data_IF_691206230509
#
_entry.id   IF_691206230509
#
_cell.length_a   1.000
_cell.length_b   1.000
_cell.length_c   1.000
_cell.angle_alpha   90.00
_cell.angle_beta   90.00
_cell.angle_gamma   90.00
#
_symmetry.space_group_name_H-M   'P 1'
#
loop_
_entity.id
_entity.type
_entity.pdbx_description
1 polymer ?
#
# COMPACT_ATOMS: atom_id res chain seq x y z
N UNK A 1 25.64 10.68 -8.98
CA UNK A 1 26.77 11.68 -9.84
C UNK A 1 28.07 10.76 -10.20
N UNK A 2 28.04 9.47 -9.44
CA UNK A 2 29.05 8.52 -10.32
C UNK A 2 29.01 7.90 -11.26
N UNK A 3 28.10 7.44 -11.52
CA UNK A 3 27.32 6.76 -12.87
C UNK A 3 26.91 7.78 -13.81
N UNK A 4 27.03 8.95 -13.78
CA UNK A 4 26.94 10.14 -14.43
C UNK A 4 27.93 10.32 -15.24
N UNK A 5 29.08 10.69 -14.28
CA UNK A 5 30.56 11.13 -14.36
C UNK A 5 30.27 12.28 -14.07
N UNK A 6 29.76 12.97 -12.98
CA UNK A 6 29.44 14.41 -12.41
C UNK A 6 29.91 14.30 -11.04
N UNK A 7 30.99 14.26 -10.67
CA UNK A 7 31.45 14.19 -9.12
C UNK A 7 31.22 15.22 -8.24
N UNK A 8 31.08 16.45 -9.26
CA UNK A 8 31.43 17.58 -8.38
C UNK A 8 29.72 18.54 -8.49
N UNK A 9 28.73 17.84 -9.22
CA UNK A 9 27.27 18.19 -9.18
C UNK A 9 27.06 18.59 -7.71
N UNK A 10 26.13 20.04 -7.84
CA UNK A 10 25.83 20.29 -6.54
C UNK A 10 23.96 19.42 -6.53
N UNK A 11 24.11 18.74 -5.17
CA UNK A 11 23.07 17.64 -5.16
C UNK A 11 22.22 18.24 -4.07
N UNK A 12 20.72 18.16 -4.53
CA UNK A 12 19.78 19.19 -4.22
C UNK A 12 18.78 17.66 -3.58
N UNK A 13 18.06 17.62 -2.35
CA UNK A 13 17.83 16.50 -1.77
C UNK A 13 16.35 17.06 -0.81
N UNK A 14 15.22 16.63 -1.57
CA UNK A 14 13.82 16.74 -0.42
C UNK A 14 13.46 15.99 0.16
N UNK A 15 12.82 16.42 1.05
CA UNK A 15 12.26 15.58 1.57
C UNK A 15 11.29 14.12 1.34
N UNK A 16 11.38 13.00 1.74
CA UNK A 16 10.17 12.20 1.36
C UNK A 16 8.70 12.32 1.46
N UNK A 17 9.00 13.34 2.80
CA UNK A 17 7.47 13.73 3.92
C UNK A 17 6.71 14.63 2.87
N UNK A 18 5.24 14.01 3.04
CA UNK A 18 3.98 14.28 2.47
C UNK A 18 3.15 15.07 3.24
N UNK A 19 3.38 15.81 4.44
CA UNK A 19 2.62 16.25 5.46
C UNK A 19 1.16 16.03 5.18
N UNK A 20 0.81 16.54 3.83
CA UNK A 20 -1.03 16.79 3.22
C UNK A 20 -1.27 15.34 2.90
N UNK A 21 -1.03 14.16 3.49
CA UNK A 21 -0.98 12.38 2.69
C UNK A 21 -1.57 12.21 3.92
N UNK A 22 -3.23 11.75 4.24
CA UNK A 22 -3.07 10.93 5.43
C UNK A 22 -3.19 9.60 5.15
N UNK A 23 -2.51 7.90 5.84
CA UNK A 23 -2.39 7.11 5.53
C UNK A 23 -3.21 6.06 6.57
N UNK A 24 -3.76 5.20 6.15
CA UNK A 24 -4.97 4.51 6.79
C UNK A 24 -4.48 2.68 6.03
N UNK A 25 -4.60 2.01 6.84
CA UNK A 25 -4.78 0.74 6.29
C UNK A 25 -5.80 0.15 6.86
N UNK A 26 -6.90 -0.89 6.33
CA UNK A 26 -8.11 -1.12 6.86
C UNK A 26 -8.21 -3.15 6.65
N UNK A 27 -8.89 -3.62 7.48
CA UNK A 27 -8.57 -4.91 7.33
C UNK A 27 -9.92 -5.14 5.94
N UNK A 28 -8.85 -5.90 4.87
CA UNK A 28 -10.22 -6.40 3.54
C UNK A 28 -10.91 -7.60 3.90
N UNK A 29 -11.88 -7.21 4.35
CA UNK A 29 -13.11 -8.24 4.34
C UNK A 29 -13.95 -8.55 2.89
N UNK A 30 -15.03 -9.40 3.16
CA UNK A 30 -16.11 -9.46 1.74
C UNK A 30 -16.46 -8.44 1.35
N UNK A 31 -16.85 -7.83 2.44
CA UNK A 31 -18.03 -6.49 1.88
C UNK A 31 -16.29 -5.11 1.42
N UNK A 32 -15.43 -5.30 0.93
CA UNK A 32 -14.56 -3.94 0.69
C UNK A 32 -15.30 -3.40 -0.62
N UNK A 33 -15.97 -3.76 -1.50
CA UNK A 33 -16.46 -3.04 -2.33
C UNK A 33 -17.65 -2.59 -2.24
N UNK A 34 -18.49 -3.36 -1.50
CA UNK A 34 -19.83 -1.61 -0.52
C UNK A 34 -18.81 -0.58 0.30
N UNK A 35 -17.69 -0.80 0.94
CA UNK A 35 -17.16 -0.41 1.83
C UNK A 35 -16.29 1.26 0.78
N UNK A 36 -15.69 0.76 -0.17
CA UNK A 36 -15.09 1.43 -1.32
C UNK A 36 -16.23 2.84 -2.15
N UNK A 37 -17.39 1.66 -1.89
CA UNK A 37 -18.57 2.44 -2.73
C UNK A 37 -19.00 3.80 -2.06
N UNK A 38 -19.21 3.10 -0.68
CA UNK A 38 -19.64 4.52 0.23
C UNK A 38 -18.71 5.27 0.93
N UNK A 39 -17.51 4.92 0.83
CA UNK A 39 -16.12 5.96 0.68
C UNK A 39 -16.41 6.71 -0.18
N UNK A 40 -16.29 6.68 -1.49
CA UNK A 40 -15.96 7.41 -2.84
C UNK A 40 -17.22 8.22 -2.98
N UNK A 41 -18.59 7.84 -2.59
CA UNK A 41 -20.02 8.68 -2.29
C UNK A 41 -19.74 9.79 -1.57
N UNK A 42 -19.12 9.31 -0.37
CA UNK A 42 -18.75 10.42 0.39
C UNK A 42 -17.87 11.29 -0.04
N UNK A 43 -17.01 11.14 -1.35
CA UNK A 43 -16.07 11.69 -1.38
C UNK A 43 -16.59 12.61 -3.31
N UNK A 44 -17.83 12.78 -2.80
CA UNK A 44 -18.61 13.36 -4.06
C UNK A 44 -18.02 14.59 -4.55
N UNK A 45 -17.66 14.69 -6.52
CA UNK A 45 -17.28 15.55 -6.98
C UNK A 45 -15.14 15.35 -6.86
N UNK A 46 -14.98 14.84 -5.99
CA UNK A 46 -13.26 14.68 -6.42
C UNK A 46 -12.42 13.76 -6.92
N UNK A 47 -11.72 13.46 -7.48
CA UNK A 47 -10.87 12.82 -8.03
C UNK A 47 -9.95 11.37 -7.18
N UNK A 48 -10.06 10.35 -7.86
CA UNK A 48 -9.42 9.26 -7.34
C UNK A 48 -8.72 8.21 -7.99
N UNK A 49 -7.96 7.58 -7.42
CA UNK A 49 -7.68 6.07 -7.91
C UNK A 49 -7.83 5.34 -7.23
N UNK A 50 -8.24 3.69 -7.43
CA UNK A 50 -7.87 2.40 -6.74
C UNK A 50 -7.20 1.76 -7.86
N UNK A 51 -6.01 0.89 -6.92
CA UNK A 51 -5.29 0.22 -7.93
C UNK A 51 -5.85 -1.19 -7.04
N UNK A 52 -5.41 -1.95 -8.06
CA UNK A 52 -6.08 -3.54 -8.00
C UNK A 52 -4.63 -4.59 -8.28
N UNK A 53 -4.47 -5.42 -8.04
CA UNK A 53 -3.19 -6.83 -8.81
C UNK A 53 -3.64 -7.18 -10.13
N UNK A 54 -5.23 -7.85 -10.21
CA UNK A 54 -5.37 -8.33 -11.34
C UNK A 54 -6.45 -7.26 -12.43
N UNK A 55 -6.16 -7.47 -13.80
CA UNK A 55 -7.20 -6.68 -14.52
C UNK A 55 -8.32 -7.14 -14.41
N UNK A 56 -8.67 -8.60 -14.05
CA UNK A 56 -10.18 -8.62 -13.84
C UNK A 56 -10.45 -7.96 -12.65
N UNK A 57 -9.91 -8.00 -11.42
CA UNK A 57 -10.61 -7.23 -10.40
C UNK A 57 -10.61 -6.11 -10.90
N UNK A 58 -9.63 -4.91 -11.70
CA UNK A 58 -9.90 -3.50 -12.53
C UNK A 58 -11.21 -3.59 -13.38
N UNK A 59 -11.56 -4.83 -13.78
CA UNK A 59 -12.71 -4.38 -14.73
C UNK A 59 -13.54 -4.77 -13.80
N UNK A 60 -14.13 -5.84 -13.27
CA UNK A 60 -15.01 -5.86 -11.77
C UNK A 60 -15.55 -4.84 -11.08
N UNK A 61 -14.83 -4.36 -10.52
CA UNK A 61 -14.52 -3.04 -9.67
C UNK A 61 -14.95 -1.77 -10.39
N UNK A 62 -14.40 -1.56 -11.68
CA UNK A 62 -14.61 -0.58 -12.91
C UNK A 62 -16.64 -0.28 -13.15
N UNK A 63 -17.03 -1.63 -13.19
CA UNK A 63 -18.28 -1.73 -13.82
C UNK A 63 -19.30 -2.05 -12.24
N UNK A 64 -18.94 -2.53 -11.44
CA UNK A 64 -19.71 -2.33 -9.83
C UNK A 64 -19.88 -0.79 -9.36
N UNK A 65 -18.30 0.09 -9.50
CA UNK A 65 -18.84 1.68 -9.31
C UNK A 65 -19.64 2.03 -10.39
N UNK A 66 -19.78 1.60 -11.70
CA UNK A 66 -20.63 2.35 -12.23
C UNK A 66 -21.98 1.85 -12.16
N UNK A 67 -22.51 1.06 -12.29
CA UNK A 67 -23.21 0.37 -11.07
C UNK A 67 -24.36 0.84 -10.26
N UNK A 68 -23.39 1.70 -9.16
CA UNK A 68 -23.73 2.37 -8.17
C UNK A 68 -23.93 3.94 -8.37
N UNK A 69 -23.72 4.32 -9.75
CA UNK A 69 -23.38 5.63 -10.04
C UNK A 69 -22.41 6.36 -9.99
N UNK A 70 -21.34 5.96 -10.04
CA UNK A 70 -20.11 6.40 -9.60
C UNK A 70 -19.22 6.58 -11.12
N UNK A 71 -18.35 7.60 -11.60
CA UNK A 71 -18.11 7.81 -13.01
C UNK A 71 -16.68 7.30 -12.55
N UNK A 72 -16.36 6.09 -13.11
CA UNK A 72 -15.27 5.25 -13.29
C UNK A 72 -15.05 4.39 -14.12
N UNK A 73 -13.50 4.37 -14.81
CA UNK A 73 -13.19 3.34 -15.77
C UNK A 73 -12.18 2.99 -15.68
N UNK A 74 -11.80 1.45 -16.16
CA UNK A 74 -10.87 0.27 -16.08
C UNK A 74 -9.63 1.06 -16.88
N UNK A 75 -8.58 0.87 -16.35
CA UNK A 75 -6.97 1.02 -16.91
C UNK A 75 -6.26 -0.42 -16.52
N UNK A 76 -5.46 -0.86 -17.39
CA UNK A 76 -4.89 -1.62 -17.42
C UNK A 76 -3.88 -2.18 -18.59
N UNK A 77 -2.82 -2.83 -18.64
CA UNK A 77 -1.87 -3.15 -19.85
C UNK A 77 -2.76 -3.95 -20.85
N UNK A 78 -3.73 -5.04 -20.77
CA UNK A 78 -4.39 -5.28 -21.55
C UNK A 78 -5.35 -4.52 -22.49
N UNK A 79 -5.44 -3.46 -22.21
CA UNK A 79 -6.21 -2.91 -23.00
C UNK A 79 -6.00 -1.71 -24.24
N UNK A 80 -6.77 -2.19 -24.87
CA UNK A 80 -6.34 -1.19 -26.02
C UNK A 80 -5.47 0.56 -25.93
N UNK A 81 -4.38 0.51 -26.80
CA UNK A 81 -3.92 1.62 -26.43
C UNK A 81 -4.22 3.13 -26.47
N UNK A 82 -5.41 3.00 -28.06
CA UNK A 82 -6.05 4.14 -27.87
C UNK A 82 -7.01 4.14 -26.67
N UNK A 83 -7.96 3.47 -26.17
CA UNK A 83 -8.70 3.36 -25.41
C UNK A 83 -8.10 3.62 -24.11
N UNK A 84 -6.66 3.24 -23.83
CA UNK A 84 -5.83 4.01 -22.74
C UNK A 84 -5.84 5.15 -22.17
N UNK A 85 -5.00 5.64 -23.80
CA UNK A 85 -4.97 7.07 -23.71
C UNK A 85 -6.30 7.88 -23.57
N UNK A 86 -7.87 7.96 -24.14
CA UNK A 86 -8.77 8.30 -24.14
C UNK A 86 -9.15 8.23 -22.71
N UNK A 87 -8.92 7.07 -22.13
CA UNK A 87 -9.10 6.92 -20.67
C UNK A 87 -8.41 7.65 -19.13
N UNK A 88 -7.09 7.88 -19.78
CA UNK A 88 -6.29 8.63 -19.19
C UNK A 88 -6.41 10.67 -19.41
N UNK A 89 -7.08 11.08 -20.76
CA UNK A 89 -7.88 11.92 -20.99
C UNK A 89 -9.05 12.17 -20.37
N UNK A 90 -9.60 11.53 -20.29
CA UNK A 90 -11.22 11.72 -19.70
C UNK A 90 -11.14 11.90 -18.35
N UNK A 91 -9.62 11.24 -17.52
CA UNK A 91 -9.50 11.72 -16.29
C UNK A 91 -8.92 13.01 -15.63
N UNK A 92 -7.90 13.27 -16.54
CA UNK A 92 -7.55 14.32 -16.60
C UNK A 92 -8.24 15.42 -16.79
N UNK A 93 -9.45 15.48 -17.71
CA UNK A 93 -10.25 16.20 -18.14
C UNK A 93 -11.82 16.61 -17.20
N UNK A 94 -11.12 15.74 -16.25
CA UNK A 94 -12.84 15.78 -15.22
C UNK A 94 -13.79 15.09 -15.92
N UNK A 95 -13.56 14.57 -16.94
CA UNK A 95 -14.89 13.87 -17.21
C UNK A 95 -15.23 12.43 -16.73
N UNK A 96 -14.82 12.02 -15.72
CA UNK A 96 -14.51 11.24 -15.18
C UNK A 96 -14.01 11.04 -13.60
N UNK A 97 -14.19 10.66 -12.45
CA UNK A 97 -13.98 10.67 -11.31
C UNK A 97 -12.80 9.87 -10.24
N UNK A 98 -12.90 8.67 -11.00
CA UNK A 98 -12.71 7.24 -10.59
C UNK A 98 -11.76 6.89 -11.89
N UNK A 99 -10.42 6.07 -11.59
CA UNK A 99 -9.74 4.93 -12.13
C UNK A 99 -9.41 4.16 -11.88
N UNK A 100 -9.90 3.03 -11.81
CA UNK A 100 -9.59 1.48 -11.26
C UNK A 100 -8.65 0.61 -12.77
N UNK A 101 -7.52 0.80 -11.64
CA UNK A 101 -6.38 0.57 -12.20
C UNK A 101 -5.29 -0.40 -11.52
N UNK A 102 -4.52 -1.68 -12.71
CA UNK A 102 -3.25 -1.92 -12.16
C UNK A 102 -1.76 -0.79 -11.98
N UNK A 103 -1.03 -1.21 -11.49
CA UNK A 103 0.79 -0.76 -11.85
C UNK A 103 0.83 0.17 -13.11
N UNK A 104 -0.02 -0.30 -14.39
CA UNK A 104 0.11 0.09 -15.15
C UNK A 104 -0.22 1.55 -15.58
N UNK A 105 -1.25 1.95 -14.61
CA UNK A 105 -1.85 3.65 -14.71
C UNK A 105 -0.32 3.96 -13.37
N UNK A 106 0.41 4.59 -14.29
CA UNK A 106 0.89 5.20 -13.56
C UNK A 106 2.27 6.24 -13.99
N UNK A 107 3.51 5.75 -15.00
CA UNK A 107 4.41 6.68 -15.34
C UNK A 107 3.17 7.84 -16.41
N UNK A 108 3.81 9.49 -16.68
CA UNK A 108 3.40 10.06 -17.28
C UNK A 108 1.76 10.71 -16.60
N UNK A 109 1.33 10.32 -15.33
CA UNK A 109 0.12 10.75 -15.29
C UNK A 109 0.38 11.97 -14.44
N UNK A 110 -0.30 12.85 -14.71
CA UNK A 110 -0.01 14.16 -13.55
C UNK A 110 -1.69 15.30 -13.63
N UNK A 111 -2.17 14.58 -12.86
CA UNK A 111 -3.47 15.29 -12.42
C UNK A 111 -3.19 15.70 -10.80
N UNK A 112 -2.76 17.08 -10.41
CA UNK A 112 -2.64 17.40 -9.60
C UNK A 112 -3.67 17.38 -7.90
N UNK A 113 -4.75 17.05 -8.88
CA UNK A 113 -5.88 17.48 -7.55
C UNK A 113 -6.47 16.12 -7.13
N UNK A 114 -5.93 14.87 -7.64
CA UNK A 114 -6.06 13.88 -6.71
C UNK A 114 -6.29 13.34 -5.53
N UNK A 115 -7.87 13.22 -4.91
CA UNK A 115 -7.82 13.33 -3.43
C UNK A 115 -8.26 12.07 -2.24
N UNK A 116 -7.71 10.97 -3.16
CA UNK A 116 -7.68 9.41 -2.65
C UNK A 116 -7.09 8.42 -3.60
N UNK A 117 -6.17 7.74 -2.89
CA UNK A 117 -5.74 6.43 -3.50
C UNK A 117 -5.89 5.69 -2.91
N UNK A 118 -6.84 4.41 -3.34
CA UNK A 118 -7.00 3.34 -2.91
C UNK A 118 -6.38 1.89 -3.10
N UNK A 119 -5.52 1.27 -2.40
CA UNK A 119 -5.14 -0.17 -2.36
C UNK A 119 -6.28 -0.99 -2.27
N UNK A 120 -6.86 -1.27 -3.48
CA UNK A 120 -7.61 -2.44 -3.20
C UNK A 120 -7.13 -4.07 -2.87
N UNK A 121 -5.98 -4.35 -2.82
CA UNK A 121 -4.83 -5.50 -2.92
C UNK A 121 -3.31 -4.35 -1.87
N UNK A 122 -2.88 -4.99 -1.02
CA UNK A 122 -1.72 -4.38 -0.83
C UNK A 122 -0.68 -4.30 -1.79
N UNK A 123 0.50 -3.56 -2.17
CA UNK A 123 1.33 -3.72 -2.97
C UNK A 123 2.12 -4.28 -2.55
N UNK A 124 3.42 -4.42 -3.41
CA UNK A 124 4.26 -5.44 -4.05
C UNK A 124 5.52 -4.87 -3.03
N UNK A 125 5.95 -3.79 -2.56
CA UNK A 125 6.51 -3.34 -1.79
C UNK A 125 6.23 -1.91 -1.48
N UNK A 126 7.30 -1.29 -0.76
CA UNK A 126 6.67 -0.23 -0.28
C UNK A 126 7.32 1.05 -0.93
N UNK A 127 7.75 1.05 -2.48
CA UNK A 127 8.71 2.09 -3.23
C UNK A 127 7.36 1.86 -3.58
N UNK A 128 6.68 0.84 -4.46
CA UNK A 128 5.44 1.47 -5.14
C UNK A 128 4.45 1.63 -4.37
N UNK A 129 3.89 1.77 -3.29
CA UNK A 129 3.14 1.91 -2.58
C UNK A 129 3.11 3.80 -2.41
N UNK A 130 4.31 4.28 -2.22
CA UNK A 130 5.12 5.53 -1.84
C UNK A 130 4.91 6.12 -3.76
N UNK A 131 5.33 5.53 -4.75
CA UNK A 131 4.70 5.73 -6.05
C UNK A 131 3.42 6.30 -6.40
N UNK A 132 2.63 5.30 -5.46
CA UNK A 132 1.25 5.44 -6.01
C UNK A 132 0.38 6.51 -4.83
N UNK A 133 0.47 6.51 -3.78
CA UNK A 133 0.15 7.10 -3.04
C UNK A 133 0.25 8.67 -3.47
N UNK A 134 1.91 8.76 -3.67
CA UNK A 134 2.39 10.48 -3.94
C UNK A 134 1.60 10.45 -5.21
N UNK A 135 0.68 10.43 -5.78
CA UNK A 135 -0.27 10.76 -7.23
C UNK A 135 -1.23 11.91 -6.50
N UNK A 136 -1.94 11.68 -4.91
CA UNK A 136 -2.30 12.34 -4.12
C UNK A 136 -1.94 13.75 -3.45
N UNK A 137 -2.91 14.43 -3.71
CA UNK A 137 -2.57 15.96 -3.56
C UNK A 137 -1.14 16.41 -3.72
N UNK A 138 -0.87 16.28 -5.60
CA UNK A 138 0.35 17.08 -5.92
C UNK A 138 0.23 18.65 -5.61
N UNK A 139 -0.87 18.80 -5.69
CA UNK A 139 -1.01 20.41 -5.59
C UNK A 139 -1.30 21.05 -3.68
N UNK A 140 -0.82 20.36 -3.07
CA UNK A 140 -0.30 20.75 -1.99
C UNK A 140 -2.01 20.37 -1.30
N UNK A 141 -2.72 19.99 -1.65
CA UNK A 141 -4.39 20.00 -1.26
C UNK A 141 -4.04 18.33 -0.50
N UNK A 142 -5.30 18.03 0.32
CA UNK A 142 -5.45 17.11 1.03
C UNK A 142 -5.65 16.10 0.32
N UNK A 143 -5.04 14.73 1.01
CA UNK A 143 -4.93 13.50 0.16
C UNK A 143 -5.01 12.57 0.97
N UNK A 144 -6.32 11.32 0.73
CA UNK A 144 -6.18 9.97 1.32
C UNK A 144 -5.93 8.98 1.12
N UNK A 145 -5.07 8.72 1.81
CA UNK A 145 -4.16 6.83 0.73
C UNK A 145 -4.83 6.11 1.81
N UNK A 146 -5.67 4.87 1.33
CA UNK A 146 -6.11 4.22 2.03
C UNK A 146 -5.65 2.50 1.62
N UNK A 147 -5.69 1.79 2.36
CA UNK A 147 -4.75 0.29 2.15
C UNK A 147 -5.68 -0.70 2.46
N UNK A 148 -6.17 -1.57 1.37
CA UNK A 148 -6.60 -2.81 2.23
C UNK A 148 -6.08 -4.09 2.25
N UNK A 149 -5.79 -4.94 3.48
CA UNK A 149 -5.20 -5.40 4.08
C UNK A 149 -5.88 -7.38 4.49
N UNK A 150 -5.31 -8.09 3.74
CA UNK A 150 -5.22 -9.37 4.71
C UNK A 150 -4.29 -10.23 4.40
N UNK A 151 -3.87 -11.35 5.35
CA UNK A 151 -3.32 -12.46 4.84
C UNK A 151 -3.21 -13.43 3.86
N UNK A 152 -4.70 -13.13 2.48
CA UNK A 152 -4.79 -14.13 1.82
C UNK A 152 -4.14 -13.53 0.26
N UNK A 153 -3.83 -11.98 0.37
CA UNK A 153 -3.68 -11.22 -0.53
C UNK A 153 -1.89 -11.58 -0.52
N UNK A 154 -1.18 -11.74 0.79
CA UNK A 154 0.08 -12.12 0.87
C UNK A 154 0.23 -13.55 -0.24
N UNK A 155 -0.34 -14.58 0.17
CA UNK A 155 -0.52 -15.96 -0.55
C UNK A 155 -0.86 -15.75 -2.02
N UNK A 156 -1.49 -14.88 -2.79
CA UNK A 156 -1.83 -14.45 -4.02
C UNK A 156 -0.27 -13.70 -4.39
N UNK A 157 0.54 -12.80 -3.78
CA UNK A 157 1.31 -12.54 -4.11
C UNK A 157 2.41 -12.87 -4.07
N UNK A 158 2.92 -13.79 -2.83
CA UNK A 158 3.90 -15.27 -3.40
C UNK A 158 3.79 -15.91 -4.85
N UNK A 159 2.92 -16.31 -4.80
CA UNK A 159 2.44 -17.17 -6.33
C UNK A 159 2.78 -16.14 -7.57
N UNK A 160 3.11 -14.84 -7.56
CA UNK A 160 3.85 -14.20 -8.72
C UNK A 160 5.22 -13.89 -8.85
N UNK A 161 5.66 -14.74 -7.51
CA UNK A 161 6.66 -15.12 -7.16
C UNK A 161 7.39 -16.26 -7.72
N UNK A 162 6.49 -17.52 -7.73
CA UNK A 162 6.71 -18.86 -8.33
C UNK A 162 7.30 -19.07 -9.61
N UNK A 163 8.20 -19.80 -10.15
CA UNK A 163 8.86 -19.73 -11.23
C UNK A 163 9.53 -18.66 -11.53
N UNK A 164 9.93 -17.67 -11.08
CA UNK A 164 11.38 -16.47 -11.03
C UNK A 164 12.80 -17.52 -10.54
N UNK A 165 13.48 -16.25 -11.47
CA UNK A 165 14.87 -17.00 -10.61
C UNK A 165 14.85 -16.80 -9.41
N UNK A 166 15.52 -17.93 -8.71
CA UNK A 166 15.43 -17.88 -6.89
C UNK A 166 16.07 -16.66 -6.58
N UNK A 167 16.86 -15.49 -6.55
CA UNK A 167 17.34 -14.16 -6.16
C UNK A 167 16.38 -13.16 -6.28
N UNK A 168 15.51 -13.28 -7.33
CA UNK A 168 14.30 -12.43 -7.71
C UNK A 168 13.28 -13.07 -6.79
N UNK A 169 13.13 -14.36 -6.40
CA UNK A 169 12.10 -14.57 -5.22
C UNK A 169 12.56 -14.54 -4.07
N UNK A 170 13.62 -14.53 -3.59
CA UNK A 170 13.86 -14.06 -2.69
C UNK A 170 14.07 -12.21 -2.14
N UNK A 171 14.39 -11.37 -3.34
CA UNK A 171 14.39 -9.97 -3.11
C UNK A 171 12.67 -9.92 -2.83
N UNK A 172 12.10 -10.38 -3.44
CA UNK A 172 10.27 -10.15 -3.87
C UNK A 172 9.60 -10.75 -2.09
N UNK A 173 10.24 -11.80 -2.35
CA UNK A 173 9.63 -11.83 -0.60
C UNK A 173 10.04 -10.75 1.05
N UNK A 174 11.17 -10.09 0.29
CA UNK A 174 11.93 -8.97 1.31
C UNK A 174 11.00 -8.14 1.12
N UNK A 175 10.73 -7.70 0.18
CA UNK A 175 9.61 -6.61 -0.08
C UNK A 175 8.30 -6.65 -0.04
N UNK A 176 7.85 -7.80 0.38
CA UNK A 176 6.51 -8.41 0.22
C UNK A 176 6.23 -8.78 2.44
N UNK A 177 7.65 -8.81 3.00
CA UNK A 177 7.74 -8.46 4.76
C UNK A 177 7.65 -7.37 5.21
N UNK A 178 8.73 -6.63 4.25
CA UNK A 178 8.66 -4.91 4.93
C UNK A 178 7.67 -4.64 4.34
N UNK A 179 6.24 -4.68 3.63
CA UNK A 179 5.51 -4.21 3.43
C UNK A 179 4.02 -4.66 4.06
N UNK A 180 4.21 -6.09 4.47
CA UNK A 180 3.49 -6.43 5.00
C UNK A 180 3.70 -5.66 6.94
N UNK A 181 5.02 -5.61 7.72
CA UNK A 181 5.71 -5.21 8.66
C UNK A 181 4.82 -3.99 8.66
N UNK A 182 4.90 -3.03 7.24
CA UNK A 182 4.22 -1.43 7.65
C UNK A 182 2.61 -2.13 8.03
N UNK A 183 2.05 -2.62 7.12
CA UNK A 183 0.34 -2.87 7.29
C UNK A 183 0.03 -3.30 8.65
N UNK A 184 0.56 -4.20 9.36
CA UNK A 184 0.55 -4.92 10.80
C UNK A 184 0.65 -4.25 12.18
N UNK A 185 1.80 -2.82 11.90
CA UNK A 185 2.71 -2.10 12.41
C UNK A 185 1.41 -1.05 13.63
N UNK A 186 1.78 -1.04 14.48
CA UNK A 186 1.10 -0.44 15.42
C UNK A 186 2.07 1.42 15.38
N UNK A 187 2.75 1.30 14.70
CA UNK A 187 3.72 2.76 14.93
C UNK A 187 3.01 3.33 14.03
N UNK A 188 4.02 4.68 14.05
CA UNK A 188 3.07 5.99 12.97
C UNK A 188 3.18 5.41 11.57
N UNK A 189 2.43 5.54 10.64
CA UNK A 189 2.70 5.04 9.05
C UNK A 189 3.50 6.35 8.59
N UNK A 190 3.56 7.11 8.62
CA UNK A 190 4.86 7.71 7.99
C UNK A 190 5.75 8.22 8.86
N UNK A 191 6.22 7.67 9.83
CA UNK A 191 7.33 7.26 10.59
C UNK A 191 7.78 6.06 9.84
N UNK A 192 7.19 5.23 9.42
CA UNK A 192 7.69 3.51 8.89
C UNK A 192 8.08 4.35 7.24
N UNK A 193 7.46 4.77 7.02
CA UNK A 193 7.98 4.94 5.17
C UNK A 193 9.00 6.09 5.48
N UNK A 194 9.46 7.19 5.84
CA UNK A 194 10.24 8.07 6.26
C UNK A 194 11.70 6.96 6.16
N UNK A 195 11.63 6.15 7.47
CA UNK A 195 12.40 5.33 8.01
C UNK A 195 13.11 4.67 6.91
N UNK A 196 12.08 3.66 6.02
CA UNK A 196 12.34 2.92 5.02
C UNK A 196 12.88 3.97 3.68
N UNK A 197 12.91 5.10 3.71
CA UNK A 197 13.65 5.50 2.56
C UNK A 197 14.87 6.50 2.88
N UNK A 198 15.39 6.06 4.43
CA UNK A 198 16.42 6.17 5.17
C UNK A 198 16.58 7.94 6.06
N UNK A 199 14.65 8.50 5.97
CA UNK A 199 14.75 9.65 6.70
C UNK A 199 14.40 9.19 8.62
N UNK A 200 14.84 10.09 9.10
CA UNK A 200 15.13 10.43 10.48
C UNK A 200 13.75 10.81 10.88
N UNK A 201 12.39 10.43 11.20
CA UNK A 201 11.28 11.06 11.71
C UNK A 201 11.15 11.44 13.19
N UNK A 202 11.56 12.36 13.84
CA UNK A 202 11.87 12.26 15.08
C UNK A 202 10.28 12.65 16.16
N UNK A 203 9.32 12.94 15.04
CA UNK A 203 7.44 12.97 15.97
C UNK A 203 7.14 12.06 15.98
N UNK A 204 6.76 11.70 17.15
CA UNK A 204 6.33 10.38 17.99
C UNK A 204 4.64 10.66 17.23
N UNK A 205 3.80 11.47 17.11
CA UNK A 205 2.55 11.32 16.54
C UNK A 205 2.43 12.19 15.39
N UNK A 206 2.43 11.91 14.17
CA UNK A 206 2.00 12.81 13.57
C UNK A 206 1.08 13.45 13.15
N UNK A 207 -0.38 13.30 13.63
CA UNK A 207 -1.64 13.64 13.78
C UNK A 207 -2.29 13.08 12.32
N UNK A 208 -1.35 12.21 11.33
CA UNK A 208 -2.23 12.45 10.38
C UNK A 208 -1.98 10.76 9.36
N UNK A 209 -2.52 10.06 10.63
CA UNK A 209 -2.49 8.54 10.17
C UNK A 209 -2.95 7.90 10.94
N UNK A 210 -4.01 6.73 10.55
CA UNK A 210 -4.67 5.62 11.43
C UNK A 210 -4.22 5.10 12.76
N UNK A 211 -2.98 5.10 12.62
CA UNK A 211 -2.28 4.79 14.06
C UNK A 211 -2.40 5.97 15.07
N UNK A 212 -1.69 6.64 14.41
CA UNK A 212 -1.52 8.02 15.22
C UNK A 212 -3.23 8.63 16.04
N UNK A 213 -4.22 8.73 15.42
CA UNK A 213 -5.57 9.22 15.34
C UNK A 213 -6.35 7.83 16.33
N UNK A 214 -5.94 6.40 16.33
CA UNK A 214 -6.40 5.79 16.63
C UNK A 214 -5.40 5.15 17.61
N UNK A 215 -4.63 5.11 18.52
CA UNK A 215 -3.42 4.41 18.66
C UNK A 215 -4.17 3.03 19.43
N UNK A 216 -3.40 2.08 19.04
CA UNK A 216 -3.66 0.91 19.43
C UNK A 216 -3.37 0.93 20.80
N UNK A 217 -3.53 -0.34 21.79
CA UNK A 217 -3.73 -0.06 23.24
C UNK A 217 -1.98 -0.84 23.27
N UNK A 218 -0.98 -0.54 23.58
CA UNK A 218 0.08 -1.29 23.73
C UNK A 218 0.18 -2.08 25.23
N UNK A 219 1.30 -3.20 25.18
CA UNK A 219 1.11 -4.03 26.36
C UNK A 219 2.47 -4.58 26.52
N UNK A 220 3.17 -4.47 27.89
CA UNK A 220 4.54 -4.58 27.64
C UNK A 220 4.52 -6.06 27.53
N UNK A 221 5.37 -6.30 26.70
CA UNK A 221 5.90 -7.92 26.00
C UNK A 221 7.31 -8.13 26.50
N UNK A 222 8.02 -7.32 27.48
CA UNK A 222 9.35 -8.04 27.30
C UNK A 222 9.35 -9.62 27.91
N UNK A 223 8.73 -9.58 29.00
CA UNK A 223 8.66 -11.08 29.83
C UNK A 223 7.78 -12.13 28.65
N UNK A 224 7.04 -11.47 28.07
CA UNK A 224 6.09 -12.37 27.00
C UNK A 224 7.41 -13.18 25.95
N UNK A 225 7.92 -11.59 25.49
CA UNK A 225 8.74 -12.14 24.71
C UNK A 225 10.37 -13.11 24.62
N UNK A 226 10.89 -12.58 26.05
CA UNK A 226 11.67 -13.43 26.62
C UNK A 226 11.45 -14.96 26.44
N UNK A 227 10.24 -15.12 27.80
CA UNK A 227 9.63 -16.61 27.54
C UNK A 227 9.41 -17.33 25.89
N UNK A 228 9.16 -16.45 24.68
CA UNK A 228 9.14 -17.08 23.32
C UNK A 228 10.19 -17.27 22.78
N UNK A 229 11.49 -16.05 23.35
CA UNK A 229 13.05 -16.44 22.58
C UNK A 229 13.69 -18.00 23.40
N UNK A 230 13.39 -18.03 24.45
CA UNK A 230 13.54 -18.88 25.64
C UNK A 230 13.16 -20.60 25.13
N UNK A 231 11.55 -20.44 24.27
CA UNK A 231 11.13 -21.59 23.91
C UNK A 231 11.83 -21.81 23.02
N UNK A 232 11.95 -21.37 21.59
CA UNK A 232 12.32 -21.51 20.46
C UNK A 232 13.84 -21.93 20.38
N UNK A 233 15.08 -21.31 21.58
CA UNK A 233 15.94 -21.90 21.90
C UNK A 233 15.88 -23.57 22.42
N UNK A 234 15.47 -23.41 22.96
CA UNK A 234 15.06 -24.75 23.64
C UNK A 234 14.76 -26.10 22.98
N UNK A 235 13.91 -25.46 21.74
CA UNK A 235 13.49 -26.04 20.35
C UNK A 235 14.42 -26.55 19.64
N UNK A 236 15.57 -25.71 19.62
CA UNK A 236 16.95 -25.57 18.83
C UNK A 236 16.46 -25.24 17.43
N UNK A 237 15.13 -23.97 17.18
CA UNK A 237 14.58 -23.45 16.28
C UNK A 237 14.15 -24.73 14.88
N UNK A 238 13.81 -26.13 15.27
CA UNK A 238 13.60 -26.68 14.46
C UNK A 238 12.28 -27.15 14.17
N UNK A 239 11.13 -26.67 14.76
CA UNK A 239 9.87 -26.81 14.69
C UNK A 239 9.06 -25.70 13.93
N UNK A 240 8.07 -26.01 13.81
CA UNK A 240 6.98 -25.05 12.60
C UNK A 240 6.39 -24.39 13.81
N UNK A 241 5.86 -23.22 13.60
CA UNK A 241 5.23 -22.16 14.33
C UNK A 241 4.43 -22.37 15.09
N UNK A 242 3.61 -23.26 14.51
CA UNK A 242 2.48 -23.78 15.13
C UNK A 242 2.39 -24.83 16.57
N UNK A 243 3.58 -25.54 16.58
CA UNK A 243 3.91 -26.62 17.27
C UNK A 243 4.71 -25.37 18.95
N UNK A 244 5.30 -23.86 18.35
CA UNK A 244 5.93 -23.59 19.02
C UNK A 244 5.11 -22.61 20.04
N UNK A 245 3.67 -22.47 19.29
CA UNK A 245 2.09 -21.70 20.20
C UNK A 245 2.11 -22.87 20.51
N UNK A 246 1.85 -23.88 20.37
CA UNK A 246 0.93 -25.10 20.94
C UNK A 246 2.16 -25.13 22.56
N UNK A 247 3.49 -25.12 22.58
CA UNK A 247 4.39 -25.37 23.75
C UNK A 247 4.20 -24.45 24.54
N UNK A 248 4.10 -22.82 23.65
CA UNK A 248 4.17 -21.90 24.81
C UNK A 248 2.61 -21.68 25.58
N UNK A 249 1.48 -22.62 24.98
CA UNK A 249 0.00 -22.38 25.24
C UNK A 249 -0.02 -23.66 26.56
N UNK A 250 1.16 -25.02 26.50
CA UNK A 250 0.41 -25.59 27.76
C UNK A 250 0.14 -26.93 26.99
N UNK A 251 -0.20 -27.03 26.10
CA UNK A 251 -0.73 -27.80 25.36
C UNK A 251 0.22 -28.97 24.88
N UNK A 252 1.50 -29.31 24.78
CA UNK A 252 2.59 -29.99 24.17
C UNK A 252 3.35 -29.95 25.55
#
# INVERSE_FOLDING_TARGET
>A
QKNLGMVDAKVFKSSFNRPNLYYEVRPKTDDIDKEIIKYIKSQKGKSGIIYCLSRKEVEDLAEKLKVNGISALPYHAGMDSAVRSQTQDDFIMEKIDVIVATIAFGMGIDKPDVRYVIHYDIPKSLEGYYQETGRAGRDGGEGQCITFYNNKDLQKLEKFLEGKPLAEQYIGRQLLNETTAYAESAVCRRKLLLHYFGENYDVENCGNCDNCQSPKKQVEAKELLETVIDTVLALKENFKIEYIIDVLLGKE
#
